data_IF_105772363755
#
_entry.id   IF_105772363755
#
_cell.length_a   1.000
_cell.length_b   1.000
_cell.length_c   1.000
_cell.angle_alpha   90.00
_cell.angle_beta   90.00
_cell.angle_gamma   90.00
#
_symmetry.space_group_name_H-M   'P 1'
#
loop_
_entity.id
_entity.type
_entity.pdbx_description
1 polymer ?
#
# COMPACT_ATOMS: atom_id res chain seq x y z
N UNK A 1 -9.79 -19.58 -20.15
CA UNK A 1 -8.33 -19.29 -19.77
C UNK A 1 -8.86 -17.74 -18.08
N UNK A 2 -9.68 -17.06 -18.40
CA UNK A 2 -10.39 -16.37 -17.59
C UNK A 2 -10.32 -16.64 -15.89
N UNK A 3 -10.61 -17.84 -15.69
CA UNK A 3 -11.03 -18.51 -14.21
C UNK A 3 -9.29 -18.90 -13.29
N UNK A 4 -8.26 -19.02 -13.90
CA UNK A 4 -7.12 -19.21 -13.32
C UNK A 4 -6.99 -17.52 -12.63
N UNK A 5 -6.71 -16.95 -13.46
CA UNK A 5 -6.12 -15.34 -12.91
C UNK A 5 -7.08 -14.99 -11.81
N UNK A 6 -8.37 -15.39 -11.61
CA UNK A 6 -9.44 -14.63 -11.12
C UNK A 6 -8.91 -15.56 -9.43
N UNK A 7 -8.95 -16.43 -9.57
CA UNK A 7 -8.05 -17.38 -8.41
C UNK A 7 -7.23 -17.19 -7.72
N UNK A 8 -6.16 -16.60 -8.78
CA UNK A 8 -5.26 -16.43 -8.16
C UNK A 8 -4.96 -15.06 -7.31
N UNK A 9 -5.59 -14.63 -7.53
CA UNK A 9 -5.81 -12.60 -7.37
C UNK A 9 -6.82 -13.06 -6.31
N UNK A 10 -7.58 -13.67 -5.93
CA UNK A 10 -8.03 -14.24 -4.59
C UNK A 10 -7.62 -14.56 -3.58
N UNK A 11 -6.09 -15.85 -3.85
CA UNK A 11 -5.12 -16.30 -3.26
C UNK A 11 -4.23 -15.25 -2.59
N UNK A 12 -4.07 -14.10 -3.25
CA UNK A 12 -3.22 -12.77 -2.46
C UNK A 12 -3.99 -12.26 -1.89
N UNK A 13 -4.72 -11.79 -2.44
CA UNK A 13 -6.01 -10.67 -1.85
C UNK A 13 -6.26 -11.42 -0.14
N UNK A 14 -6.82 -12.78 -0.39
CA UNK A 14 -7.41 -13.87 0.82
C UNK A 14 -5.47 -13.69 1.66
N UNK A 15 -4.97 -14.46 1.53
CA UNK A 15 -3.40 -14.22 1.93
C UNK A 15 -3.35 -12.99 2.22
N UNK A 16 -2.86 -11.83 1.81
CA UNK A 16 -2.79 -10.45 2.64
C UNK A 16 -3.68 -10.07 3.52
N UNK A 17 -4.68 -10.59 3.55
CA UNK A 17 -5.69 -10.56 5.02
C UNK A 17 -5.11 -11.53 5.92
N UNK A 18 -5.17 -12.23 5.55
CA UNK A 18 -4.30 -13.50 7.17
C UNK A 18 -3.49 -13.15 7.35
N UNK A 19 -2.49 -12.18 6.15
CA UNK A 19 -1.14 -12.12 6.37
C UNK A 19 -1.10 -11.04 7.75
N UNK A 20 -2.09 -10.09 7.56
CA UNK A 20 -1.85 -8.77 7.92
C UNK A 20 -2.74 -8.84 9.39
N UNK A 21 -3.64 -9.67 9.39
CA UNK A 21 -3.84 -10.46 11.01
C UNK A 21 -3.35 -11.00 11.91
N UNK A 22 -2.60 -11.85 11.28
CA UNK A 22 -1.97 -12.77 11.43
C UNK A 22 -0.38 -12.13 12.48
N UNK A 23 -0.17 -11.25 12.06
CA UNK A 23 1.03 -10.33 11.95
C UNK A 23 0.83 -9.39 13.28
N UNK A 24 -0.21 -8.62 12.67
CA UNK A 24 -0.98 -7.85 13.90
C UNK A 24 -1.08 -8.53 15.03
N UNK A 25 -1.40 -9.53 15.03
CA UNK A 25 -1.51 -10.97 16.32
C UNK A 25 0.33 -11.13 17.05
N UNK A 26 0.98 -11.04 16.23
CA UNK A 26 2.51 -11.23 16.71
C UNK A 26 2.99 -10.70 17.17
N UNK A 27 2.97 -9.25 16.25
CA UNK A 27 3.48 -7.86 17.15
C UNK A 27 2.77 -7.73 18.55
N UNK A 28 1.30 -7.63 18.72
CA UNK A 28 0.56 -7.65 19.84
C UNK A 28 0.96 -8.28 20.52
N UNK A 29 1.14 -9.80 20.75
CA UNK A 29 1.73 -11.12 21.18
C UNK A 29 2.99 -10.73 22.00
N UNK A 30 3.98 -10.59 21.15
CA UNK A 30 5.64 -9.60 21.44
C UNK A 30 5.46 -8.52 22.47
N UNK A 31 4.31 -7.78 22.50
CA UNK A 31 4.32 -6.34 23.14
C UNK A 31 4.21 -6.48 24.67
N UNK A 32 3.56 -7.54 24.93
CA UNK A 32 3.19 -7.98 26.41
C UNK A 32 4.26 -8.66 27.14
N UNK A 33 5.06 -9.46 26.39
CA UNK A 33 5.99 -10.21 27.03
C UNK A 33 7.09 -9.57 27.31
N UNK A 34 7.34 -8.14 27.14
CA UNK A 34 8.30 -7.49 27.29
C UNK A 34 9.27 -6.75 25.98
N UNK A 35 9.09 -7.55 24.99
CA UNK A 35 9.59 -7.21 23.43
C UNK A 35 10.31 -6.13 23.68
N UNK A 36 11.28 -6.16 22.78
CA UNK A 36 12.19 -4.65 22.62
C UNK A 36 11.22 -3.37 23.00
N UNK A 37 10.63 -2.67 23.92
CA UNK A 37 10.63 -1.26 24.06
C UNK A 37 11.83 -0.13 24.05
N UNK A 38 12.44 -0.54 22.54
CA UNK A 38 13.61 0.24 22.31
C UNK A 38 13.53 0.72 21.00
N UNK A 39 13.69 1.96 21.22
CA UNK A 39 13.61 2.74 19.65
C UNK A 39 14.75 2.41 18.76
N UNK A 40 14.42 1.71 17.43
CA UNK A 40 14.79 1.52 16.36
C UNK A 40 15.08 -0.02 15.70
N UNK A 41 14.65 -0.81 16.40
CA UNK A 41 14.69 -2.54 15.45
C UNK A 41 13.12 -2.90 14.98
N UNK A 42 12.04 -1.92 14.85
CA UNK A 42 11.41 -2.24 14.22
C UNK A 42 10.84 -1.94 12.79
N UNK A 43 9.75 -2.64 11.98
CA UNK A 43 9.45 -1.94 10.34
C UNK A 43 9.42 -0.60 10.42
N UNK A 44 9.57 0.30 9.67
CA UNK A 44 9.08 1.69 9.29
C UNK A 44 7.95 2.09 9.62
N UNK A 45 7.78 2.99 10.83
CA UNK A 45 6.31 3.16 10.43
C UNK A 45 5.07 2.79 11.61
N UNK A 46 6.02 1.58 12.29
CA UNK A 46 5.40 0.85 13.48
C UNK A 46 5.74 1.18 14.68
N UNK A 47 4.78 2.31 15.62
CA UNK A 47 5.40 2.26 17.04
C UNK A 47 4.68 1.47 18.32
N UNK A 48 5.72 1.31 18.53
CA UNK A 48 5.33 -0.10 19.25
C UNK A 48 4.84 0.55 20.93
N UNK A 49 4.56 1.08 21.42
CA UNK A 49 4.15 2.41 21.87
C UNK A 49 2.38 2.56 22.14
N UNK A 50 2.36 1.96 20.97
CA UNK A 50 1.06 2.12 20.71
C UNK A 50 0.07 1.11 20.06
N UNK A 51 -1.50 0.58 20.90
CA UNK A 51 -1.53 -1.12 20.69
C UNK A 51 -2.44 -0.51 19.29
N UNK A 52 -2.60 0.39 18.98
CA UNK A 52 -3.12 0.40 17.64
C UNK A 52 -2.14 0.03 16.32
N UNK A 53 -1.19 0.74 16.38
CA UNK A 53 -0.40 0.28 15.68
C UNK A 53 0.63 -0.95 15.32
N UNK A 54 0.61 -1.38 16.26
CA UNK A 54 1.05 -3.19 16.71
C UNK A 54 0.01 -3.83 15.72
N UNK A 55 -1.65 -3.62 16.38
CA UNK A 55 -2.36 -4.29 15.68
C UNK A 55 -2.75 -4.18 14.23
N UNK A 56 -2.61 -3.11 13.54
CA UNK A 56 -2.38 -2.97 12.24
C UNK A 56 -0.95 -3.21 11.87
N UNK A 57 0.22 -3.44 12.29
CA UNK A 57 1.65 -3.62 11.95
C UNK A 57 1.30 -4.66 10.84
N UNK A 58 0.60 -5.44 10.21
CA UNK A 58 0.57 -6.04 8.75
C UNK A 58 0.63 -5.59 8.04
N UNK A 59 0.24 -4.30 7.83
CA UNK A 59 -0.13 -3.88 6.80
C UNK A 59 0.98 -3.60 6.14
N UNK A 60 2.66 -3.76 6.42
CA UNK A 60 3.72 -3.69 5.87
C UNK A 60 4.04 -4.76 5.02
N UNK A 61 3.41 -5.83 5.68
CA UNK A 61 3.34 -7.35 4.65
C UNK A 61 2.35 -7.15 3.60
N UNK A 62 1.04 -6.65 3.60
CA UNK A 62 -0.26 -6.60 3.09
C UNK A 62 0.29 -5.58 1.49
N UNK A 63 0.87 -4.38 2.15
CA UNK A 63 1.03 -3.39 1.02
C UNK A 63 2.11 -3.98 0.08
N UNK A 64 3.08 -5.13 0.33
CA UNK A 64 3.77 -5.27 -0.52
C UNK A 64 2.82 -6.08 -1.47
N UNK A 65 2.46 -7.44 -0.76
CA UNK A 65 1.75 -8.32 -1.35
C UNK A 65 0.60 -7.46 -2.30
N UNK A 66 -0.19 -6.56 -2.10
CA UNK A 66 -1.39 -5.90 -2.71
C UNK A 66 -0.33 -4.52 -3.97
N UNK A 67 0.62 -4.49 -3.33
CA UNK A 67 1.35 -3.63 -4.41
C UNK A 67 1.81 -4.50 -5.60
N UNK A 68 2.42 -5.78 -5.10
CA UNK A 68 2.68 -6.69 -6.57
C UNK A 68 1.68 -7.29 -7.50
N UNK A 69 0.38 -7.25 -6.27
CA UNK A 69 -0.49 -7.90 -7.06
C UNK A 69 -1.25 -6.89 -8.39
N UNK A 70 -0.98 -5.11 -8.13
CA UNK A 70 -1.34 -4.27 -8.87
C UNK A 70 -0.72 -3.95 -9.92
N UNK A 71 0.56 -4.39 -9.89
CA UNK A 71 2.15 -4.86 -10.85
C UNK A 71 1.25 -6.29 -12.09
N UNK A 72 1.35 -6.94 -11.26
CA UNK A 72 1.03 -8.25 -12.20
C UNK A 72 0.21 -8.55 -13.31
N UNK A 73 -1.01 -7.59 -12.06
CA UNK A 73 -2.69 -7.27 -13.12
C UNK A 73 -2.37 -6.86 -14.27
N UNK A 74 -1.45 -5.96 -14.54
CA UNK A 74 -1.51 -5.08 -15.61
C UNK A 74 0.32 -6.01 -16.30
N UNK A 75 0.85 -6.16 -15.88
CA UNK A 75 2.17 -6.79 -16.82
C UNK A 75 1.56 -8.22 -17.07
N UNK A 76 0.96 -9.20 -16.46
CA UNK A 76 0.01 -10.18 -16.51
C UNK A 76 -0.18 -10.56 -18.35
N UNK A 77 -0.81 -9.40 -18.80
CA UNK A 77 -1.30 -8.45 -19.83
C UNK A 77 -0.64 -8.50 -20.94
N UNK A 78 0.61 -8.01 -20.49
CA UNK A 78 1.92 -7.74 -21.61
C UNK A 78 2.40 -9.20 -21.92
N UNK A 79 2.72 -10.43 -21.27
CA UNK A 79 3.38 -11.09 -20.85
C UNK A 79 2.39 -12.42 -22.11
N UNK A 80 1.15 -12.60 -21.64
CA UNK A 80 0.12 -13.06 -22.43
C UNK A 80 -0.32 -12.52 -23.32
N UNK A 81 -0.07 -11.36 -24.06
CA UNK A 81 -0.44 -11.07 -25.51
C UNK A 81 -1.56 -10.39 -25.58
N UNK A 82 -2.46 -10.50 -24.46
CA UNK A 82 -4.40 -10.14 -24.17
C UNK A 82 -4.06 -8.37 -24.47
N UNK A 83 -3.38 -7.67 -24.27
CA UNK A 83 -3.17 -6.61 -24.19
C UNK A 83 -3.79 -5.92 -25.82
N UNK A 84 -2.73 -6.95 -26.41
CA UNK A 84 -3.27 -6.47 -28.01
C UNK A 84 -5.06 -6.64 -28.55
N UNK A 85 -5.56 -7.64 -28.14
CA UNK A 85 -7.03 -7.86 -28.13
C UNK A 85 -7.70 -6.81 -27.55
N UNK A 86 -7.74 -6.39 -26.42
CA UNK A 86 -7.93 -5.27 -25.52
C UNK A 86 -7.75 -3.85 -26.18
N UNK A 87 -6.91 -3.54 -27.02
CA UNK A 87 -6.39 -2.19 -27.86
C UNK A 87 -7.38 -2.51 -29.06
N UNK A 88 -7.30 -3.89 -29.75
CA UNK A 88 -8.14 -3.29 -30.96
C UNK A 88 -9.59 -3.51 -30.71
N UNK A 89 -10.06 -3.81 -29.53
CA UNK A 89 -11.91 -3.91 -29.28
C UNK A 89 -12.28 -2.03 -28.13
N UNK A 90 -10.86 -1.27 -28.14
CA UNK A 90 -10.75 0.17 -27.44
C UNK A 90 -9.63 0.72 -28.47
N UNK A 91 -10.40 1.86 -29.07
CA UNK A 91 -9.68 2.73 -30.22
C UNK A 91 -9.61 3.97 -29.28
N UNK A 92 -10.08 4.01 -28.18
CA UNK A 92 -9.59 4.98 -27.12
C UNK A 92 -8.58 4.38 -26.00
N UNK A 93 -7.42 4.27 -26.06
CA UNK A 93 -6.58 3.52 -24.74
C UNK A 93 -6.86 3.83 -23.24
N UNK A 94 -6.96 5.41 -23.44
CA UNK A 94 -7.41 5.60 -21.80
C UNK A 94 -8.12 5.68 -20.76
N UNK A 95 -9.64 5.12 -21.43
CA UNK A 95 -10.46 4.47 -20.54
C UNK A 95 -10.25 3.05 -20.26
N UNK A 96 -9.65 2.36 -21.21
CA UNK A 96 -9.09 0.62 -20.38
C UNK A 96 -8.36 1.15 -19.00
N UNK A 97 -7.45 2.18 -19.08
CA UNK A 97 -6.66 2.32 -17.93
C UNK A 97 -7.47 2.94 -16.98
N UNK A 98 -8.37 3.64 -16.98
CA UNK A 98 -9.04 4.39 -16.50
C UNK A 98 -9.87 3.41 -15.30
N UNK A 99 -10.72 2.59 -16.50
CA UNK A 99 -11.43 1.60 -15.76
C UNK A 99 -11.12 0.15 -15.18
N UNK A 100 -9.98 0.10 -15.67
CA UNK A 100 -9.57 -1.04 -14.49
C UNK A 100 -8.52 -0.79 -13.67
N UNK A 101 -7.87 0.87 -13.48
CA UNK A 101 -7.77 1.57 -12.04
C UNK A 101 -8.80 1.33 -10.90
N UNK A 102 -9.88 1.95 -11.19
CA UNK A 102 -11.13 2.20 -10.71
C UNK A 102 -11.75 0.32 -10.27
N UNK A 103 -11.79 -0.50 -11.13
CA UNK A 103 -12.14 -1.57 -10.74
C UNK A 103 -11.39 -2.13 -9.34
N UNK A 104 -9.79 -2.56 -9.74
CA UNK A 104 -8.59 -3.07 -9.26
C UNK A 104 -8.95 -1.88 -7.50
N UNK A 105 -8.76 -0.65 -7.48
CA UNK A 105 -9.32 0.27 -6.47
C UNK A 105 -10.21 -0.15 -5.73
N UNK A 106 -11.77 -0.15 -6.17
CA UNK A 106 -12.92 -0.42 -5.51
C UNK A 106 -12.66 -2.08 -5.14
N UNK A 107 -11.93 -2.93 -5.68
CA UNK A 107 -11.95 -3.80 -4.68
C UNK A 107 -10.75 -4.21 -4.03
N UNK A 108 -9.84 -3.42 -4.12
CA UNK A 108 -8.56 -3.62 -3.03
C UNK A 108 -8.91 -2.60 -2.04
N UNK A 109 -9.80 -1.49 -2.17
CA UNK A 109 -10.57 -1.14 -1.14
C UNK A 109 -11.19 -1.75 0.00
N UNK A 110 -12.29 -2.93 -0.74
CA UNK A 110 -13.14 -3.46 0.47
C UNK A 110 -12.39 -4.63 0.71
N UNK A 111 -11.66 -5.25 -0.20
CA UNK A 111 -11.00 -5.96 0.81
C UNK A 111 -9.67 -5.43 2.08
N UNK A 112 -9.18 -4.43 2.06
CA UNK A 112 -8.33 -4.17 2.71
C UNK A 112 -9.16 -3.27 3.81
N UNK A 113 -10.17 -2.98 3.64
CA UNK A 113 -11.35 -2.42 4.20
C UNK A 113 -11.32 -3.45 5.54
N UNK A 114 -11.98 -4.32 4.79
CA UNK A 114 -11.90 -5.61 5.59
C UNK A 114 -10.94 -5.84 7.05
N UNK A 115 -9.92 -6.23 5.59
CA UNK A 115 -8.30 -6.98 6.64
C UNK A 115 -8.70 -5.52 7.77
N UNK A 116 -8.72 -4.13 7.46
CA UNK A 116 -8.16 -3.73 8.47
C UNK A 116 -9.19 -3.36 9.68
N UNK A 117 -10.23 -3.48 9.29
CA UNK A 117 -11.49 -3.71 10.33
C UNK A 117 -10.81 -5.30 11.25
N UNK A 118 -10.77 -6.47 10.88
CA UNK A 118 -10.46 -7.62 11.06
C UNK A 118 -9.10 -7.50 12.38
N UNK A 119 -8.43 -6.57 11.20
CA UNK A 119 -7.23 -6.87 12.58
C UNK A 119 -7.21 -5.70 14.15
N UNK A 120 -8.22 -4.91 13.66
CA UNK A 120 -8.41 -4.14 14.48
C UNK A 120 -9.15 -4.76 15.72
N UNK A 121 -10.23 -5.68 15.37
CA UNK A 121 -11.11 -6.35 16.18
C UNK A 121 -10.58 -7.55 16.69
N UNK A 122 -9.73 -8.25 15.98
CA UNK A 122 -8.65 -9.08 16.69
C UNK A 122 -7.80 -8.86 17.76
N UNK A 123 -6.88 -7.30 17.18
CA UNK A 123 -6.36 -6.88 18.74
C UNK A 123 -7.00 -6.28 19.08
N UNK A 124 -7.97 -5.47 19.57
CA UNK A 124 -8.93 -5.06 20.24
C UNK A 124 -9.38 -6.19 21.54
N UNK A 125 -9.61 -7.55 20.86
CA UNK A 125 -10.09 -8.75 21.99
C UNK A 125 -8.31 -9.32 22.41
N UNK A 126 -7.48 -9.40 22.04
CA UNK A 126 -5.77 -9.33 22.61
C UNK A 126 -5.52 -8.15 23.49
N UNK A 127 -5.34 -6.81 23.41
CA UNK A 127 -4.83 -5.83 23.67
C UNK A 127 -5.36 -4.68 24.79
N UNK A 128 -5.11 -5.22 25.91
CA UNK A 128 -5.77 -4.59 27.35
C UNK A 128 -5.20 -3.10 26.39
N UNK A 129 -6.30 -2.18 27.08
CA UNK A 129 -6.60 -0.38 26.84
C UNK A 129 -6.30 -0.25 25.50
N UNK A 130 -6.80 -1.09 24.17
CA UNK A 130 -6.79 -0.71 22.72
C UNK A 130 -7.75 0.32 22.73
N UNK A 131 -7.55 1.29 22.02
CA UNK A 131 -8.77 2.67 21.82
C UNK A 131 -9.77 2.20 20.67
N UNK A 132 -11.10 2.78 21.62
CA UNK A 132 -12.32 2.45 20.71
C UNK A 132 -12.28 3.14 19.42
N UNK A 133 -13.30 2.59 18.59
CA UNK A 133 -13.37 2.96 17.36
C UNK A 133 -14.16 4.27 17.66
N UNK A 134 -14.53 5.00 18.46
CA UNK A 134 -15.10 6.06 18.70
C UNK A 134 -14.53 7.50 19.24
N UNK A 135 -13.29 6.74 19.28
CA UNK A 135 -12.30 7.75 20.28
C UNK A 135 -11.50 8.74 18.24
N UNK A 136 -10.91 9.90 19.27
CA UNK A 136 -10.72 10.84 18.19
C UNK A 136 -9.53 9.90 17.19
N UNK A 137 -9.70 9.78 16.23
CA UNK A 137 -8.69 9.43 14.98
C UNK A 137 -8.03 8.06 14.62
N UNK A 138 -8.82 7.03 15.40
CA UNK A 138 -8.82 5.37 15.26
C UNK A 138 -9.80 4.81 13.93
N UNK A 139 -10.75 5.47 14.06
CA UNK A 139 -11.26 5.11 12.71
C UNK A 139 -10.71 5.96 11.78
N UNK A 140 -9.76 6.61 11.03
CA UNK A 140 -9.24 7.37 10.48
C UNK A 140 -7.98 6.61 10.35
N UNK A 141 -7.43 6.06 11.32
CA UNK A 141 -6.38 5.07 11.26
C UNK A 141 -6.98 3.73 10.47
N UNK A 142 -7.66 3.53 11.12
CA UNK A 142 -8.37 1.93 10.57
C UNK A 142 -8.75 1.92 9.13
N UNK A 143 -9.44 2.86 8.33
CA UNK A 143 -10.01 3.40 7.47
C UNK A 143 -8.99 3.89 6.18
N UNK A 144 -8.30 4.76 7.37
CA UNK A 144 -6.75 5.04 6.31
C UNK A 144 -5.31 3.92 5.65
N UNK A 145 -5.62 2.82 6.46
CA UNK A 145 -5.32 1.40 6.70
C UNK A 145 -5.60 0.97 5.03
N UNK A 146 -6.49 1.19 4.72
CA UNK A 146 -7.57 0.65 3.63
C UNK A 146 -7.47 1.34 2.66
N UNK A 147 -7.01 3.00 2.67
CA UNK A 147 -6.63 3.95 1.37
C UNK A 147 -5.75 3.67 1.19
N UNK A 148 -4.37 3.46 2.13
CA UNK A 148 -3.31 3.46 1.80
C UNK A 148 -2.75 2.50 1.05
N UNK A 149 -3.27 1.00 1.25
CA UNK A 149 -2.94 0.03 0.55
C UNK A 149 -3.69 -0.08 -0.75
N UNK A 150 -4.58 0.65 -0.63
CA UNK A 150 -5.44 0.82 -1.88
C UNK A 150 -4.44 1.58 -3.22
N UNK A 151 -3.94 2.83 -2.99
CA UNK A 151 -3.25 3.67 -3.27
C UNK A 151 -1.76 2.86 -3.71
N UNK A 152 -1.39 2.69 -2.82
CA UNK A 152 -0.15 1.31 -3.52
C UNK A 152 -0.02 0.75 -4.16
N UNK A 153 -1.88 0.12 -4.20
CA UNK A 153 -1.92 -1.11 -5.17
C UNK A 153 -2.02 -0.24 -6.92
N UNK A 154 -2.32 1.08 -6.69
CA UNK A 154 -2.39 1.86 -7.57
C UNK A 154 -1.52 2.15 -8.38
N UNK A 155 -0.51 2.75 -7.32
CA UNK A 155 1.05 3.16 -7.71
C UNK A 155 2.01 1.75 -8.19
N UNK A 156 1.37 0.55 -7.61
CA UNK A 156 2.04 -0.48 -8.59
C UNK A 156 1.38 -0.64 -9.45
N UNK A 157 0.28 -0.87 -10.17
CA UNK A 157 -0.32 -0.85 -11.73
C UNK A 157 0.01 0.46 -12.63
N UNK A 158 0.67 1.68 -11.76
CA UNK A 158 0.79 2.56 -12.80
C UNK A 158 2.39 2.00 -13.60
N UNK A 159 3.47 1.56 -12.23
CA UNK A 159 4.33 1.19 -12.33
C UNK A 159 4.67 -0.19 -14.17
N UNK A 160 3.80 -0.97 -13.29
CA UNK A 160 3.30 -1.70 -14.44
C UNK A 160 3.05 -1.62 -15.74
N UNK A 161 2.44 -0.23 -16.04
CA UNK A 161 1.84 0.06 -17.44
C UNK A 161 3.24 1.24 -18.01
N UNK A 162 3.76 1.44 -17.10
CA UNK A 162 5.06 2.54 -17.87
C UNK A 162 6.38 1.41 -17.87
N UNK A 163 6.54 0.58 -17.00
CA UNK A 163 8.04 -0.27 -17.45
C UNK A 163 7.47 -1.68 -18.21
N UNK A 164 6.56 -2.08 -18.47
CA UNK A 164 5.91 -3.07 -19.29
C UNK A 164 6.88 -4.71 -18.83
N UNK A 165 7.40 -4.30 -17.61
CA UNK A 165 8.30 -6.07 -17.17
C UNK A 165 8.46 -5.70 -15.94
N UNK A 166 7.80 -6.93 -15.64
CA UNK A 166 7.36 -7.12 -13.80
C UNK A 166 8.39 -7.67 -12.98
N UNK A 167 9.66 -7.44 -13.19
CA UNK A 167 10.74 -7.51 -12.33
C UNK A 167 10.73 -6.27 -12.12
N UNK A 168 11.20 -5.04 -13.34
CA UNK A 168 11.36 -3.67 -13.35
C UNK A 168 10.49 -2.87 -12.26
N UNK A 169 9.12 -3.38 -12.52
CA UNK A 169 8.03 -3.03 -11.69
C UNK A 169 8.09 -2.96 -10.14
N UNK A 170 8.51 -4.54 -10.57
CA UNK A 170 8.39 -5.04 -8.62
C UNK A 170 9.45 -4.25 -7.97
N UNK A 171 10.53 -4.23 -8.73
CA UNK A 171 11.81 -3.52 -8.02
C UNK A 171 11.60 -2.06 -7.90
N UNK A 172 11.09 -1.12 -8.64
CA UNK A 172 11.13 -0.32 -8.97
C UNK A 172 9.76 0.44 -7.62
N UNK A 173 9.13 -0.48 -7.36
CA UNK A 173 8.06 -0.39 -6.24
C UNK A 173 8.76 -0.28 -4.92
N UNK A 174 9.12 -1.46 -4.70
CA UNK A 174 10.19 -2.18 -4.00
C UNK A 174 11.24 -1.08 -3.17
N UNK A 175 11.64 -0.60 -4.21
CA UNK A 175 13.13 1.22 -3.82
C UNK A 175 11.86 1.88 -3.45
N UNK A 176 10.79 2.16 -3.94
CA UNK A 176 10.11 3.30 -3.55
C UNK A 176 9.28 3.64 -1.95
N UNK A 177 8.95 2.10 -1.54
CA UNK A 177 8.20 1.98 -0.85
C UNK A 177 9.46 1.43 0.29
N UNK A 178 9.88 0.83 0.29
CA UNK A 178 11.52 0.14 1.67
C UNK A 178 12.83 0.90 0.99
N UNK A 179 13.27 0.85 0.03
CA UNK A 179 14.48 0.71 0.36
C UNK A 179 14.96 2.51 0.19
N UNK A 180 14.06 3.27 -0.65
CA UNK A 180 14.31 4.98 -0.17
C UNK A 180 13.95 5.42 1.04
N UNK A 181 12.89 5.21 1.59
CA UNK A 181 12.67 5.73 3.33
C UNK A 181 13.74 5.28 4.37
N UNK A 182 14.32 3.91 4.47
CA UNK A 182 15.56 3.22 4.63
C UNK A 182 16.74 3.88 4.61
N UNK A 183 17.44 4.06 3.19
CA UNK A 183 17.79 4.79 2.84
C UNK A 183 17.94 6.34 3.14
N UNK A 184 16.96 6.82 3.10
CA UNK A 184 16.89 8.66 3.35
C UNK A 184 16.82 8.41 5.08
N UNK A 185 16.86 7.51 5.90
CA UNK A 185 16.54 7.54 7.27
C UNK A 185 18.33 7.47 7.56
N UNK A 186 18.84 6.87 6.58
CA UNK A 186 20.72 6.84 6.93
C UNK A 186 21.36 8.42 6.66
N UNK A 187 20.90 8.86 6.14
CA UNK A 187 21.43 10.32 5.51
C UNK A 187 21.78 10.96 6.27
N UNK A 188 23.09 11.43 6.32
CA UNK A 188 23.60 12.67 7.29
C UNK A 188 22.98 13.98 7.68
N UNK A 189 22.64 14.35 8.33
CA UNK A 189 22.16 15.78 8.67
C UNK A 189 20.49 16.25 8.25
N UNK A 190 19.98 16.91 8.03
CA UNK A 190 18.78 17.72 8.69
C UNK A 190 17.92 17.25 7.15
N UNK A 191 18.57 16.61 5.83
CA UNK A 191 17.58 16.53 4.83
C UNK A 191 17.31 15.26 5.00
N UNK A 192 17.70 14.45 5.67
CA UNK A 192 17.02 12.92 5.67
C UNK A 192 15.57 13.16 5.74
N UNK A 193 14.99 13.70 7.09
CA UNK A 193 13.71 13.55 7.40
C UNK A 193 13.01 14.52 6.34
N UNK A 194 13.66 15.38 5.74
CA UNK A 194 13.05 16.51 4.69
C UNK A 194 12.90 15.45 3.36
N UNK A 195 13.58 15.09 3.01
CA UNK A 195 13.37 13.94 1.70
C UNK A 195 12.39 12.66 2.07
N UNK A 196 12.67 12.17 2.95
CA UNK A 196 11.78 10.99 3.05
C UNK A 196 10.39 11.21 3.70
N UNK A 197 10.23 12.20 3.92
CA UNK A 197 8.55 12.49 4.42
C UNK A 197 7.73 12.82 2.87
N UNK A 198 8.70 13.32 2.06
CA UNK A 198 7.93 12.93 0.51
C UNK A 198 7.95 11.75 -0.34
N UNK A 199 8.42 11.05 -0.27
CA UNK A 199 8.08 9.28 -0.39
C UNK A 199 6.76 9.08 -0.23
N UNK A 200 6.21 7.76 -1.23
CA UNK A 200 5.51 7.41 -1.33
C UNK A 200 4.74 6.88 0.00
N UNK A 201 5.15 6.12 0.27
CA UNK A 201 5.01 5.01 1.61
C UNK A 201 5.03 6.50 2.78
N UNK A 202 6.02 6.94 3.04
CA UNK A 202 6.04 8.30 4.44
C UNK A 202 4.71 8.79 4.51
N UNK A 203 4.61 9.92 3.18
CA UNK A 203 3.65 10.33 2.66
C UNK A 203 2.43 9.72 3.17
N UNK A 204 2.10 8.54 2.84
CA UNK A 204 0.82 7.91 3.06
C UNK A 204 0.82 6.89 4.55
N UNK A 205 1.53 6.98 4.42
CA UNK A 205 1.90 6.39 6.27
C UNK A 205 1.62 7.63 7.18
N UNK A 206 1.42 8.37 6.63
CA UNK A 206 0.84 9.68 7.77
C UNK A 206 -0.65 9.80 8.18
N UNK A 207 -1.56 9.13 7.05
CA UNK A 207 -2.48 8.34 7.66
C UNK A 207 -2.75 7.82 8.93
N UNK A 208 -1.90 6.81 8.90
CA UNK A 208 -2.29 5.32 9.30
C UNK A 208 -1.86 5.70 10.90
N UNK A 209 -1.02 6.98 11.07
CA UNK A 209 -0.89 7.21 12.45
C UNK A 209 -1.80 8.10 13.34
N UNK A 210 -2.00 8.20 14.84
CA UNK A 210 -2.67 8.64 15.75
C UNK A 210 -2.72 10.24 15.75
N UNK A 211 -0.99 10.13 16.31
CA UNK A 211 -0.31 10.96 16.46
C UNK A 211 0.34 12.01 15.32
N UNK A 212 0.93 13.08 15.00
CA UNK A 212 1.73 13.44 13.56
C UNK A 212 2.75 14.59 14.46
N UNK A 213 4.22 13.96 14.63
CA UNK A 213 5.07 15.05 14.71
C UNK A 213 5.30 15.93 13.81
N UNK A 214 6.53 17.02 14.24
CA UNK A 214 6.76 18.05 13.04
C UNK A 214 7.28 17.73 11.97
N UNK A 215 7.92 16.07 11.69
CA UNK A 215 8.61 15.94 10.78
C UNK A 215 7.86 15.33 9.79
N UNK A 216 6.48 15.40 10.04
CA UNK A 216 5.16 14.53 9.34
C UNK A 216 4.30 15.69 8.90
N UNK A 217 3.72 15.19 7.51
CA UNK A 217 2.76 15.96 7.13
C UNK A 217 1.36 15.23 7.81
N UNK A 218 0.15 16.58 7.86
CA UNK A 218 -1.02 16.53 8.37
C UNK A 218 -1.62 14.78 7.68
N UNK A 219 -2.32 14.21 8.43
CA UNK A 219 -2.82 12.64 7.51
C UNK A 219 -2.88 13.00 6.55
N UNK A 220 -4.23 13.87 6.18
CA UNK A 220 -5.11 14.45 4.67
C UNK A 220 -3.67 14.50 3.76
N UNK A 221 -2.86 15.38 4.18
CA UNK A 221 -1.93 16.47 3.24
C UNK A 221 -1.30 14.92 2.87
N UNK A 222 -0.32 14.02 3.39
CA UNK A 222 0.32 13.50 3.04
C UNK A 222 -0.51 12.11 2.45
N UNK A 223 -1.46 11.95 2.47
CA UNK A 223 -2.28 11.04 1.62
C UNK A 223 -2.86 11.58 0.00
N UNK A 224 -2.58 12.81 0.03
CA UNK A 224 -2.85 13.53 -0.79
C UNK A 224 -1.48 13.59 -1.49
N UNK A 225 -0.24 13.94 -0.83
CA UNK A 225 1.10 14.06 -1.98
C UNK A 225 0.92 12.04 -2.41
N UNK A 226 0.82 11.19 -1.87
CA UNK A 226 0.58 9.58 -2.12
C UNK A 226 -0.55 9.58 -3.19
N UNK A 227 -1.56 10.20 -3.54
CA UNK A 227 -2.53 10.12 -4.42
C UNK A 227 -1.82 10.78 -5.95
N UNK A 228 -1.01 12.26 -5.66
CA UNK A 228 -0.40 12.74 -6.49
C UNK A 228 0.73 11.68 -7.43
N UNK A 229 1.49 10.88 -6.36
CA UNK A 229 2.73 10.05 -7.01
C UNK A 229 1.46 9.33 -8.10
N UNK A 230 0.32 8.32 -7.73
CA UNK A 230 -0.68 7.68 -8.40
C UNK A 230 -1.25 8.62 -9.59
N UNK A 231 -1.23 9.61 -9.39
CA UNK A 231 -2.21 10.02 -10.54
C UNK A 231 -1.05 10.72 -11.86
N UNK A 232 -0.20 11.03 -11.44
CA UNK A 232 1.39 11.54 -12.34
C UNK A 232 1.86 9.88 -12.81
N UNK A 233 1.87 8.75 -12.19
CA UNK A 233 1.87 7.60 -12.86
C UNK A 233 1.34 7.18 -13.80
N UNK A 234 -0.17 7.18 -12.79
CA UNK A 234 -1.40 6.66 -14.32
C UNK A 234 -1.42 8.17 -15.52
N UNK A 235 -1.11 8.97 -15.31
CA UNK A 235 -1.07 10.15 -16.02
C UNK A 235 -0.07 9.74 -17.20
N UNK A 236 0.73 9.09 -16.48
CA UNK A 236 2.45 8.81 -17.53
C UNK A 236 1.95 7.98 -18.30
N UNK A 237 1.48 7.06 -17.78
CA UNK A 237 0.94 5.46 -18.57
C UNK A 237 0.13 5.93 -19.68
N UNK A 238 -0.64 6.83 -19.55
CA UNK A 238 -1.60 6.97 -20.61
C UNK A 238 -1.10 8.49 -21.24
N UNK A 239 -0.25 8.67 -21.03
CA UNK A 239 0.89 9.57 -22.11
C UNK A 239 1.51 8.34 -22.89
N UNK A 240 2.51 7.39 -22.43
CA UNK A 240 3.01 6.79 -22.87
C UNK A 240 2.44 5.81 -24.33
N UNK A 241 1.20 5.25 -23.64
CA UNK A 241 0.51 4.40 -24.51
C UNK A 241 -0.49 5.38 -25.77
N UNK A 242 -0.24 6.97 -25.26
CA UNK A 242 -0.59 6.97 -26.62
C UNK A 242 0.81 7.63 -27.89
N UNK A 243 1.77 7.84 -27.47
CA UNK A 243 3.10 8.02 -28.38
C UNK A 243 3.83 6.81 -28.56
N UNK A 244 3.64 5.37 -28.18
CA UNK A 244 4.14 4.69 -28.70
C UNK A 244 3.33 3.53 -28.79
N UNK A 245 2.94 2.67 -30.34
CA UNK A 245 2.47 1.88 -29.88
C UNK A 245 3.02 0.63 -29.30
N UNK A 246 1.77 -0.08 -29.24
CA UNK A 246 2.36 -1.64 -28.33
C UNK A 246 2.29 -2.84 -29.07
#
# INVERSE_FOLDING_TARGET
MKARSLRSTWYVLGGSLVGMVLLGLLFTSTADTGGPSGSGGGPPGVDFAQPLTLALAGYNLAQLAMGVLGVLLVTGEYTSGTIRSTFAAAPRRWPVVAAKAAVLGALVLVVAAVGALAAYAVGSAVVDGMPGLGEDGVLRVVLGTALYLTAITLLGSALGWLLRSTAGAVATLFGLVFLLPVLGGLLPGDWGPDVVRWLPSSAGGSLLRLTTTADQFAPWTGFAVLLGYVAIGLAAAVWRLRTRDA
#
